data_IF_220632796601
#
_entry.id   IF_220632796601
#
_cell.length_a   1.000
_cell.length_b   1.000
_cell.length_c   1.000
_cell.angle_alpha   90.00
_cell.angle_beta   90.00
_cell.angle_gamma   90.00
#
_symmetry.space_group_name_H-M   'P 1'
#
loop_
_entity.id
_entity.type
_entity.pdbx_description
1 polymer ?
#
# COMPACT_ATOMS: atom_id res chain seq x y z
N UNK A 1 63.94 6.75 2.55
CA UNK A 1 63.14 7.29 2.02
C UNK A 1 61.80 7.73 2.97
N UNK A 2 60.86 8.75 2.64
CA UNK A 2 59.86 9.15 3.65
C UNK A 2 58.75 8.84 3.22
N UNK A 3 57.91 8.53 4.58
CA UNK A 3 56.56 8.84 4.55
C UNK A 3 55.93 9.70 3.84
N UNK A 4 54.54 10.07 3.01
CA UNK A 4 54.02 10.80 3.34
C UNK A 4 52.70 9.69 3.43
N UNK A 5 51.37 10.66 4.57
CA UNK A 5 50.03 10.78 3.95
C UNK A 5 49.41 11.38 3.08
N UNK A 6 48.00 11.09 2.53
CA UNK A 6 47.57 12.42 2.22
C UNK A 6 46.11 11.91 3.02
N UNK A 7 45.52 12.82 3.80
CA UNK A 7 44.98 14.16 3.51
C UNK A 7 43.50 13.92 3.01
N UNK A 8 42.50 13.52 3.66
CA UNK A 8 40.88 14.02 3.27
C UNK A 8 41.08 15.35 2.78
N UNK A 9 39.49 15.37 2.03
CA UNK A 9 39.83 16.68 0.79
C UNK A 9 38.54 17.96 1.33
N UNK A 10 37.84 17.80 2.50
CA UNK A 10 36.67 18.54 2.54
C UNK A 10 36.35 18.49 3.93
N UNK A 11 37.59 19.13 5.01
CA UNK A 11 38.23 19.52 5.76
C UNK A 11 37.96 21.33 6.66
N UNK A 12 37.47 21.90 5.35
CA UNK A 12 38.47 23.52 4.91
C UNK A 12 37.42 24.28 4.57
N UNK A 13 35.70 24.52 5.34
CA UNK A 13 35.10 25.34 5.33
C UNK A 13 34.00 25.85 6.39
N UNK A 14 35.06 25.88 7.66
CA UNK A 14 34.73 26.34 8.90
C UNK A 14 35.86 27.08 9.57
N UNK A 15 35.60 28.50 9.62
CA UNK A 15 36.31 29.33 10.06
C UNK A 15 35.95 31.62 9.90
N UNK A 16 34.79 31.78 9.81
CA UNK A 16 33.95 32.78 10.31
C UNK A 16 32.95 32.56 11.04
N UNK A 17 32.65 33.01 12.36
CA UNK A 17 33.10 33.90 13.24
C UNK A 17 32.38 35.06 12.38
N UNK A 18 31.74 36.00 13.64
CA UNK A 18 30.71 35.90 14.39
C UNK A 18 29.57 36.79 14.74
N UNK A 19 28.60 37.15 15.48
CA UNK A 19 28.22 36.76 16.57
C UNK A 19 26.82 36.71 16.80
N UNK A 20 26.37 36.57 18.60
CA UNK A 20 25.18 36.85 19.44
C UNK A 20 24.14 36.77 18.94
N UNK A 21 23.20 36.84 19.39
CA UNK A 21 21.50 36.71 19.83
C UNK A 21 20.56 36.07 20.40
N UNK A 22 19.58 36.58 21.35
CA UNK A 22 18.86 35.70 22.23
C UNK A 22 17.38 36.31 21.94
N UNK A 23 16.69 35.63 22.97
CA UNK A 23 14.82 36.13 22.87
C UNK A 23 14.32 35.41 21.38
N UNK A 24 13.23 34.56 21.83
CA UNK A 24 12.48 34.32 22.18
C UNK A 24 10.98 35.47 21.95
N UNK A 25 10.03 34.25 21.87
CA UNK A 25 8.33 34.48 22.43
C UNK A 25 7.70 36.09 21.78
N UNK A 26 6.81 35.70 20.48
CA UNK A 26 5.34 36.14 20.84
C UNK A 26 4.62 35.76 19.51
N UNK A 27 3.33 35.46 19.72
CA UNK A 27 2.12 35.79 18.83
C UNK A 27 1.66 36.90 18.41
N UNK A 28 1.20 37.04 16.94
CA UNK A 28 0.70 38.42 16.44
C UNK A 28 -0.21 37.68 15.16
N UNK A 29 -1.38 38.00 14.94
CA UNK A 29 -2.48 38.71 14.97
C UNK A 29 -2.49 40.04 14.60
N UNK A 30 -3.71 40.24 14.16
CA UNK A 30 -4.26 41.12 13.01
C UNK A 30 -3.88 42.43 13.44
N UNK A 31 -3.30 43.24 12.16
CA UNK A 31 -4.23 44.25 12.32
C UNK A 31 -5.73 44.85 11.16
N UNK A 32 -6.53 45.11 12.44
CA UNK A 32 -7.82 45.65 11.70
C UNK A 32 -8.30 46.80 11.22
N UNK A 33 -9.00 47.06 10.31
CA UNK A 33 -9.17 48.54 10.03
C UNK A 33 -10.79 48.89 9.85
N UNK A 34 -11.10 50.07 10.51
CA UNK A 34 -12.38 50.11 10.91
C UNK A 34 -13.12 51.68 10.26
N UNK A 35 -14.22 50.82 10.20
CA UNK A 35 -15.41 52.67 9.89
C UNK A 35 -16.62 51.67 9.78
N UNK A 36 -17.86 52.26 10.60
CA UNK A 36 -18.32 53.25 11.28
C UNK A 36 -19.43 53.48 11.94
N UNK A 37 -19.71 54.20 13.29
CA UNK A 37 -21.04 54.12 14.01
C UNK A 37 -22.25 54.06 13.09
N UNK A 38 -23.39 53.81 13.97
CA UNK A 38 -24.25 54.06 14.95
C UNK A 38 -25.01 53.11 15.66
N UNK A 39 -25.16 53.24 17.04
CA UNK A 39 -26.42 53.66 18.14
C UNK A 39 -27.83 52.78 17.59
N UNK A 40 -28.43 52.66 18.64
CA UNK A 40 -29.02 53.08 20.33
C UNK A 40 -29.13 51.75 20.83
N UNK A 41 -29.36 52.02 21.89
CA UNK A 41 -29.77 50.99 22.93
C UNK A 41 -31.49 50.41 23.86
N UNK A 42 -31.58 49.65 24.10
CA UNK A 42 -32.33 49.07 25.15
C UNK A 42 -32.40 47.24 25.47
N UNK A 43 -32.44 46.61 26.12
CA UNK A 43 -32.47 46.31 27.38
C UNK A 43 -34.18 46.29 28.27
N UNK A 44 -34.89 45.65 27.67
CA UNK A 44 -35.58 44.71 28.75
C UNK A 44 -35.83 43.18 28.40
N UNK A 45 -36.56 42.37 29.48
CA UNK A 45 -37.40 41.47 28.76
C UNK A 45 -38.38 40.73 29.84
N UNK A 46 -39.31 40.21 28.98
CA UNK A 46 -39.34 39.08 29.97
C UNK A 46 -40.38 37.91 28.97
N UNK A 47 -40.26 36.63 29.44
CA UNK A 47 -40.76 35.23 28.54
C UNK A 47 -42.20 35.09 29.15
N UNK A 48 -42.35 33.77 28.30
CA UNK A 48 -43.94 32.98 27.89
C UNK A 48 -44.91 33.80 27.26
N UNK A 49 -46.03 32.85 27.14
CA UNK A 49 -46.12 31.81 27.16
C UNK A 49 -46.01 30.47 26.14
N UNK A 50 -46.19 28.94 25.79
CA UNK A 50 -46.98 28.77 24.90
C UNK A 50 -48.01 27.85 25.04
N UNK A 51 -49.23 27.50 23.90
CA UNK A 51 -49.73 26.89 24.31
C UNK A 51 -49.97 25.95 22.79
N UNK A 52 -50.74 24.39 23.56
CA UNK A 52 -50.39 23.99 22.28
C UNK A 52 -52.18 23.96 21.69
N UNK A 53 -52.30 23.80 20.40
CA UNK A 53 -53.28 23.00 19.61
C UNK A 53 -52.59 22.14 18.75
N UNK A 54 -52.75 20.48 18.76
CA UNK A 54 -53.06 19.24 18.01
C UNK A 54 -54.58 18.80 17.25
N UNK A 55 -53.91 18.08 16.34
CA UNK A 55 -54.57 17.43 15.19
C UNK A 55 -55.38 18.11 13.91
N UNK A 56 -55.63 17.93 12.94
CA UNK A 56 -55.60 16.40 12.63
C UNK A 56 -55.34 16.06 11.03
N UNK A 57 -54.82 15.26 10.32
CA UNK A 57 -54.64 14.75 9.30
C UNK A 57 -54.74 15.24 7.71
N UNK A 58 -54.67 15.08 6.22
CA UNK A 58 -53.79 13.80 5.94
C UNK A 58 -54.16 14.19 4.32
N UNK A 59 -53.01 13.84 3.34
CA UNK A 59 -52.13 12.93 3.18
C UNK A 59 -50.89 13.96 2.04
N UNK A 60 -49.59 13.67 1.89
CA UNK A 60 -48.83 12.65 1.80
C UNK A 60 -48.63 12.65 -0.11
N UNK A 61 -47.23 13.33 -0.31
CA UNK A 61 -46.79 12.45 -1.04
C UNK A 61 -45.02 12.98 -1.89
N UNK A 62 -44.23 11.95 -1.25
CA UNK A 62 -42.79 11.96 -1.88
C UNK A 62 -42.51 13.44 -2.57
N UNK A 63 -41.19 13.60 -2.12
CA UNK A 63 -39.84 13.85 -2.96
C UNK A 63 -38.70 13.32 -2.67
N UNK A 64 -38.01 11.98 -2.54
CA UNK A 64 -37.15 11.04 -2.32
C UNK A 64 -35.93 12.09 -1.48
N UNK A 65 -35.17 11.57 -0.56
CA UNK A 65 -34.01 11.92 -0.13
C UNK A 65 -32.71 11.22 -1.17
N UNK A 66 -31.92 12.04 -0.91
CA UNK A 66 -30.99 11.86 -1.59
C UNK A 66 -29.64 11.52 -0.66
N UNK A 67 -29.14 10.09 -0.39
CA UNK A 67 -27.93 9.95 0.30
C UNK A 67 -26.96 10.01 -0.11
N UNK A 68 -26.17 11.12 0.01
CA UNK A 68 -24.74 10.99 0.03
C UNK A 68 -23.99 9.84 0.64
N UNK A 69 -24.09 8.45 0.67
CA UNK A 69 -23.41 7.66 1.29
C UNK A 69 -21.94 7.94 1.37
N UNK A 70 -21.34 7.66 2.73
CA UNK A 70 -19.65 7.80 2.44
C UNK A 70 -18.83 6.88 2.14
N UNK A 71 -18.84 6.62 0.89
CA UNK A 71 -18.28 5.73 0.34
C UNK A 71 -17.02 5.39 0.76
N UNK A 72 -16.87 3.96 1.78
CA UNK A 72 -15.53 3.25 2.58
C UNK A 72 -15.39 2.50 0.98
N UNK A 73 -13.90 3.25 0.31
CA UNK A 73 -13.26 2.54 -0.71
C UNK A 73 -13.28 0.82 -0.29
N UNK A 74 -13.94 -0.17 -0.89
CA UNK A 74 -13.53 -1.19 -0.97
C UNK A 74 -12.26 -1.39 -1.67
N UNK A 75 -10.98 -1.71 -0.77
CA UNK A 75 -9.55 -2.19 -1.26
C UNK A 75 -9.64 -3.67 -2.19
N UNK A 76 -8.96 -3.23 -3.25
CA UNK A 76 -9.08 -4.28 -4.35
C UNK A 76 -8.75 -5.44 -3.74
N UNK A 77 -8.76 -7.00 -3.72
CA UNK A 77 -8.57 -7.57 -3.02
C UNK A 77 -7.92 -7.63 -2.10
N UNK A 78 -9.08 -8.08 -0.65
CA UNK A 78 -8.46 -9.47 0.37
C UNK A 78 -9.13 -10.42 -0.13
N UNK A 79 -8.11 -11.30 -0.48
CA UNK A 79 -8.25 -12.94 -0.22
C UNK A 79 -7.30 -13.20 0.59
N UNK A 80 -7.88 -13.64 1.91
CA UNK A 80 -7.08 -14.34 3.01
C UNK A 80 -6.82 -15.83 2.90
N UNK A 81 -4.98 -15.48 3.02
CA UNK A 81 -4.22 -16.77 2.67
C UNK A 81 -4.98 -17.99 3.24
N UNK A 82 -5.25 -18.95 2.82
CA UNK A 82 -5.58 -20.07 3.19
C UNK A 82 -4.44 -20.54 4.12
N UNK A 83 -3.34 -20.71 4.00
CA UNK A 83 -2.12 -21.09 4.48
C UNK A 83 -1.20 -19.73 4.80
N UNK A 84 -0.71 -19.69 5.79
CA UNK A 84 0.15 -18.83 5.90
C UNK A 84 1.34 -19.42 6.73
N UNK A 85 2.89 -18.86 6.26
CA UNK A 85 4.37 -19.62 6.99
C UNK A 85 4.72 -18.32 7.20
N UNK A 86 4.24 -18.13 8.29
CA UNK A 86 4.84 -16.85 9.42
C UNK A 86 6.57 -16.81 9.54
N UNK A 87 7.05 -15.31 9.97
CA UNK A 87 8.32 -15.15 10.21
C UNK A 87 9.00 -15.94 10.95
N UNK A 88 9.88 -16.46 11.00
CA UNK A 88 10.71 -16.99 11.72
C UNK A 88 10.86 -19.06 11.37
N UNK A 89 9.15 -19.19 11.03
CA UNK A 89 9.38 -20.51 10.56
C UNK A 89 10.46 -21.04 9.36
N UNK A 90 10.80 -22.05 9.71
CA UNK A 90 11.54 -22.91 8.61
C UNK A 90 11.15 -23.91 8.51
N UNK A 91 10.53 -23.69 6.86
CA UNK A 91 10.12 -25.55 6.19
C UNK A 91 11.07 -26.02 5.54
N UNK A 92 11.69 -27.06 5.34
CA UNK A 92 11.72 -28.29 4.54
C UNK A 92 11.54 -29.42 4.27
N UNK A 93 11.32 -29.60 2.21
CA UNK A 93 10.69 -30.28 1.96
C UNK A 93 9.92 -30.13 1.24
N UNK A 94 8.75 -31.09 0.43
CA UNK A 94 8.05 -30.91 -0.90
C UNK A 94 6.36 -30.36 0.13
N UNK A 95 6.16 -29.55 -0.60
CA UNK A 95 4.78 -28.71 -0.15
C UNK A 95 3.80 -28.49 -1.60
N UNK A 96 2.17 -29.24 -1.01
CA UNK A 96 1.43 -28.51 -2.17
C UNK A 96 -0.04 -28.21 -1.01
N UNK A 97 -0.58 -27.40 -1.68
CA UNK A 97 -1.99 -26.76 -2.16
C UNK A 97 -2.47 -26.21 -3.07
N UNK A 98 -3.78 -25.53 -2.41
CA UNK A 98 -4.78 -25.75 -3.18
C UNK A 98 -5.09 -24.72 -3.99
N UNK A 99 -5.59 -23.64 -2.91
CA UNK A 99 -5.64 -22.17 -3.24
C UNK A 99 -4.79 -21.14 -3.29
N UNK A 100 -4.23 -20.76 -1.86
CA UNK A 100 -3.59 -19.65 -1.40
C UNK A 100 -2.49 -19.61 -0.72
N UNK A 101 -1.44 -19.81 -1.03
CA UNK A 101 -0.23 -20.05 0.46
C UNK A 101 0.75 -18.43 0.81
N UNK A 102 0.63 -18.30 1.42
CA UNK A 102 1.94 -17.02 1.84
C UNK A 102 2.53 -17.49 2.70
N UNK A 103 4.03 -16.54 2.14
CA UNK A 103 5.27 -17.12 3.09
C UNK A 103 6.18 -15.42 3.64
N UNK A 104 6.41 -15.48 4.69
CA UNK A 104 7.42 -14.27 5.40
C UNK A 104 7.87 -15.01 6.15
N UNK A 105 8.35 -16.33 6.45
CA UNK A 105 9.78 -17.56 6.73
C UNK A 105 10.56 -17.82 5.67
N UNK A 106 11.25 -18.66 5.99
CA UNK A 106 12.28 -19.66 5.05
C UNK A 106 11.41 -20.77 4.55
N UNK A 107 11.92 -21.44 3.59
CA UNK A 107 11.42 -22.29 2.78
C UNK A 107 12.53 -22.95 1.50
N UNK A 108 12.94 -24.12 1.91
CA UNK A 108 13.58 -24.88 0.94
C UNK A 108 13.02 -26.46 0.54
N UNK A 109 13.25 -26.38 -0.60
CA UNK A 109 12.90 -27.28 -1.40
C UNK A 109 11.95 -27.42 -2.50
N UNK A 110 10.97 -27.99 -2.61
CA UNK A 110 9.90 -28.01 -3.83
C UNK A 110 8.66 -27.77 -3.48
N UNK A 111 8.02 -26.65 -4.33
CA UNK A 111 6.75 -26.41 -4.28
C UNK A 111 6.03 -26.82 -5.55
N UNK A 112 4.71 -27.49 -5.27
CA UNK A 112 3.78 -27.90 -6.79
C UNK A 112 2.66 -27.53 -6.42
N UNK A 113 2.04 -26.69 -6.87
CA UNK A 113 0.45 -26.46 -7.10
C UNK A 113 -0.38 -26.40 -8.09
N UNK A 114 -1.36 -26.06 -7.82
CA UNK A 114 -2.43 -25.13 -9.11
C UNK A 114 -2.45 -23.74 -8.43
N UNK A 115 -2.66 -23.38 -7.14
CA UNK A 115 -2.85 -22.38 -6.24
C UNK A 115 -1.98 -20.84 -6.91
N UNK A 116 -2.22 -20.02 -5.70
CA UNK A 116 -1.30 -18.87 -6.19
C UNK A 116 -0.44 -18.85 -4.71
N UNK A 117 0.83 -18.36 -5.17
CA UNK A 117 1.91 -17.79 -4.19
C UNK A 117 2.12 -16.40 -3.76
N UNK A 118 2.14 -16.10 -2.22
CA UNK A 118 2.68 -14.79 -1.97
C UNK A 118 3.78 -14.74 -1.10
N UNK A 119 5.13 -14.57 -1.61
CA UNK A 119 6.03 -14.18 -1.02
C UNK A 119 6.25 -12.80 -0.41
N UNK A 120 5.89 -13.38 0.83
CA UNK A 120 6.06 -11.55 1.41
C UNK A 120 7.46 -11.02 1.53
N UNK A 121 7.90 -9.22 2.21
CA UNK A 121 9.16 -8.84 2.21
C UNK A 121 10.01 -9.27 3.12
N UNK A 122 9.64 -10.31 4.15
CA UNK A 122 10.99 -11.37 5.08
C UNK A 122 10.40 -12.93 4.38
N UNK A 123 10.12 -13.00 3.53
CA UNK A 123 10.08 -14.22 3.13
C UNK A 123 11.51 -14.94 1.96
N UNK A 124 11.88 -15.86 2.45
CA UNK A 124 13.02 -16.31 1.69
C UNK A 124 12.89 -17.99 1.43
N UNK A 125 13.02 -17.98 -0.31
CA UNK A 125 12.36 -19.29 -1.05
C UNK A 125 13.29 -19.84 -1.61
N UNK A 126 14.13 -21.08 -1.64
CA UNK A 126 14.62 -21.72 -1.74
C UNK A 126 14.62 -22.78 -2.62
N UNK A 127 13.98 -22.52 -3.51
CA UNK A 127 13.15 -24.03 -4.25
C UNK A 127 13.20 -24.14 -5.82
N UNK A 128 12.46 -24.73 -6.23
CA UNK A 128 11.86 -25.17 -7.64
C UNK A 128 10.53 -24.89 -7.48
N UNK A 129 9.66 -23.83 -8.53
CA UNK A 129 7.99 -23.50 -7.89
C UNK A 129 7.50 -23.64 -8.88
N UNK A 130 6.52 -24.74 -8.87
CA UNK A 130 5.40 -24.94 -10.00
C UNK A 130 4.07 -24.88 -9.70
N UNK A 131 3.44 -23.69 -10.64
CA UNK A 131 2.44 -22.93 -10.08
C UNK A 131 1.41 -21.87 -10.66
N UNK A 132 0.16 -21.91 -10.71
CA UNK A 132 -0.85 -20.62 -11.68
C UNK A 132 -0.36 -19.57 -11.60
N UNK A 133 -0.24 -18.86 -10.07
CA UNK A 133 0.14 -17.70 -10.32
C UNK A 133 1.20 -17.23 -9.40
N UNK A 134 2.10 -16.46 -9.36
CA UNK A 134 3.14 -15.73 -8.34
C UNK A 134 3.21 -14.52 -7.97
N UNK A 135 2.93 -14.07 -6.93
CA UNK A 135 3.51 -12.65 -6.08
C UNK A 135 4.29 -12.86 -5.11
N UNK A 136 5.93 -11.78 -5.55
CA UNK A 136 6.98 -12.15 -5.03
C UNK A 136 7.17 -10.53 -4.66
N UNK A 137 7.34 -10.38 -3.11
CA UNK A 137 7.67 -8.97 -2.90
C UNK A 137 9.61 -9.60 -1.53
N UNK A 138 9.37 -10.82 -2.02
CA UNK A 138 10.82 -11.11 -0.77
C UNK A 138 11.87 -11.72 -2.18
N UNK A 139 12.38 -12.59 -1.26
CA UNK A 139 13.63 -13.01 -1.86
C UNK A 139 13.63 -14.44 -1.97
N UNK A 140 13.89 -15.08 -3.43
CA UNK A 140 13.67 -15.99 -4.46
C UNK A 140 15.24 -16.40 -4.99
N UNK A 141 15.58 -17.97 -4.75
CA UNK A 141 16.70 -18.65 -5.07
C UNK A 141 16.40 -19.68 -5.73
N UNK A 142 16.18 -20.06 -7.18
CA UNK A 142 15.95 -21.30 -7.97
C UNK A 142 14.88 -21.40 -8.62
N UNK A 143 14.36 -21.99 -9.63
CA UNK A 143 13.76 -22.19 -10.87
C UNK A 143 12.03 -21.90 -10.32
N UNK A 144 11.44 -21.28 -11.41
CA UNK A 144 10.18 -20.51 -10.63
C UNK A 144 9.24 -20.99 -12.21
N UNK A 145 8.25 -22.00 -12.83
CA UNK A 145 7.28 -22.37 -13.60
C UNK A 145 6.01 -21.64 -13.55
N UNK A 146 5.54 -21.11 -13.76
CA UNK A 146 4.23 -20.14 -13.84
C UNK A 146 3.45 -20.47 -15.09
N UNK A 147 2.05 -21.04 -14.81
CA UNK A 147 1.60 -21.40 -16.59
C UNK A 147 1.15 -19.74 -16.68
N UNK A 148 0.35 -19.11 -15.62
CA UNK A 148 -0.25 -17.61 -15.65
C UNK A 148 0.63 -16.35 -15.41
N UNK A 149 0.46 -15.52 -14.54
CA UNK A 149 1.12 -14.38 -13.95
C UNK A 149 2.32 -14.60 -13.01
N UNK A 150 3.75 -13.95 -13.15
CA UNK A 150 4.78 -13.14 -12.03
C UNK A 150 4.05 -12.14 -11.84
N UNK A 151 4.33 -11.85 -11.06
CA UNK A 151 4.20 -10.04 -10.41
C UNK A 151 5.29 -10.08 -9.43
N UNK A 152 6.35 -9.52 -9.43
CA UNK A 152 7.51 -8.94 -9.01
C UNK A 152 7.56 -7.78 -8.51
N UNK A 153 7.22 -7.65 -7.02
CA UNK A 153 6.72 -6.43 -6.37
C UNK A 153 7.74 -5.90 -4.93
N UNK A 154 7.88 -4.48 -5.38
CA UNK A 154 8.57 -3.55 -4.27
C UNK A 154 10.09 -4.00 -4.44
N UNK A 155 10.82 -4.62 -3.64
CA UNK A 155 12.08 -4.61 -2.90
C UNK A 155 12.70 -6.22 -3.63
N UNK A 156 11.40 -7.18 -4.49
CA UNK A 156 11.71 -8.71 -4.49
C UNK A 156 13.29 -8.71 -5.49
N UNK A 157 14.18 -9.88 -5.37
CA UNK A 157 15.53 -10.38 -5.53
C UNK A 157 15.17 -11.47 -5.98
N UNK A 158 15.10 -12.12 -7.08
CA UNK A 158 14.93 -13.53 -7.56
C UNK A 158 16.40 -13.72 -8.14
N UNK A 159 16.65 -15.06 -7.90
CA UNK A 159 18.16 -15.65 -8.85
C UNK A 159 17.77 -16.73 -9.31
N UNK A 160 17.79 -16.91 -10.44
CA UNK A 160 17.19 -18.44 -10.89
C UNK A 160 16.90 -18.27 -12.32
N UNK A 161 15.93 -19.11 -12.94
CA UNK A 161 15.64 -18.83 -14.03
C UNK A 161 13.85 -18.81 -13.87
N UNK A 162 13.13 -17.82 -14.69
CA UNK A 162 11.67 -17.83 -14.55
C UNK A 162 11.15 -17.90 -16.15
N UNK A 163 10.03 -19.37 -15.90
CA UNK A 163 9.05 -19.28 -16.96
C UNK A 163 7.65 -18.68 -16.81
N UNK A 164 7.12 -18.38 -17.47
CA UNK A 164 5.82 -17.45 -17.15
C UNK A 164 4.75 -17.28 -18.59
N UNK A 165 3.61 -17.43 -18.24
CA UNK A 165 2.46 -16.87 -19.19
C UNK A 165 2.80 -15.25 -19.45
N UNK A 166 2.48 -14.77 -18.43
CA UNK A 166 2.72 -13.19 -18.24
C UNK A 166 3.81 -12.39 -16.79
N UNK A 167 4.42 -11.85 -17.30
CA UNK A 167 5.35 -11.69 -16.14
C UNK A 167 5.31 -9.57 -16.20
N UNK A 168 5.40 -9.16 -14.38
CA UNK A 168 4.88 -7.81 -14.23
C UNK A 168 6.05 -7.40 -13.10
N UNK A 169 6.80 -6.13 -13.32
CA UNK A 169 7.66 -5.80 -12.41
C UNK A 169 7.89 -4.35 -12.01
N UNK A 170 7.45 -4.54 -10.64
CA UNK A 170 7.54 -3.27 -9.89
C UNK A 170 9.24 -3.07 -10.20
N UNK A 171 9.39 -1.14 -9.65
CA UNK A 171 10.50 0.01 -9.22
C UNK A 171 11.43 -0.79 -8.68
N UNK A 172 12.45 -1.11 -8.87
CA UNK A 172 13.18 -1.32 -7.43
C UNK A 172 13.34 -2.84 -7.64
N UNK A 173 13.15 -3.99 -8.06
CA UNK A 173 13.11 -5.27 -8.36
C UNK A 173 14.46 -5.78 -8.87
N UNK A 174 15.07 -6.64 -8.75
CA UNK A 174 16.49 -7.28 -8.73
C UNK A 174 15.56 -8.65 -9.34
N UNK A 175 16.78 -9.35 -10.91
CA UNK A 175 16.35 -10.27 -11.48
C UNK A 175 17.64 -10.60 -11.95
N UNK A 176 17.92 -11.87 -11.53
CA UNK A 176 19.11 -12.40 -11.97
C UNK A 176 19.00 -14.00 -12.74
N UNK A 177 19.00 -14.46 -13.89
CA UNK A 177 19.18 -15.26 -14.20
C UNK A 177 18.11 -15.25 -15.97
N UNK A 178 17.66 -16.70 -16.86
CA UNK A 178 17.14 -16.27 -17.79
C UNK A 178 15.54 -16.42 -17.83
N UNK A 179 14.86 -15.49 -18.62
CA UNK A 179 13.62 -15.36 -18.31
C UNK A 179 12.74 -15.70 -19.42
N UNK A 180 11.77 -16.74 -19.73
CA UNK A 180 10.58 -17.39 -20.69
C UNK A 180 9.61 -16.71 -20.80
N UNK A 181 8.79 -16.21 -21.48
CA UNK A 181 7.91 -15.19 -21.19
C UNK A 181 6.91 -16.44 -22.62
N UNK A 182 6.17 -17.19 -22.30
CA UNK A 182 5.29 -17.91 -23.35
C UNK A 182 3.98 -17.76 -23.64
N UNK A 183 3.47 -16.33 -23.23
CA UNK A 183 2.04 -15.91 -23.32
C UNK A 183 1.62 -16.37 -22.60
N UNK A 184 0.02 -15.86 -22.14
CA UNK A 184 -0.87 -16.57 -21.91
C UNK A 184 -1.35 -16.90 -22.94
N UNK A 185 -2.93 -17.93 -22.95
CA UNK A 185 -3.92 -18.18 -23.61
C UNK A 185 -4.91 -16.78 -24.03
N UNK A 186 -4.91 -16.07 -24.61
CA UNK A 186 -5.66 -14.93 -24.86
C UNK A 186 -7.16 -15.62 -24.90
N UNK A 187 -7.68 -15.41 -23.75
CA UNK A 187 -9.14 -16.05 -22.99
C UNK A 187 -10.06 -14.84 -24.00
N UNK A 188 -10.39 -14.89 -25.21
CA UNK A 188 -11.35 -13.90 -25.75
C UNK A 188 -12.95 -14.89 -25.59
N UNK A 189 -13.78 -14.28 -24.84
CA UNK A 189 -15.09 -15.25 -24.45
C UNK A 189 -15.65 -14.27 -25.98
N UNK A 190 -16.16 -15.04 -26.76
CA UNK A 190 -17.22 -14.85 -27.58
C UNK A 190 -18.78 -15.09 -26.92
N UNK A 191 -19.15 -13.41 -26.50
CA UNK A 191 -20.38 -13.18 -26.21
C UNK A 191 -21.23 -12.94 -27.24
N UNK A 192 -21.73 -14.28 -28.03
CA UNK A 192 -22.46 -15.16 -29.26
C UNK A 192 -24.49 -14.37 -28.61
N UNK A 193 -24.15 -13.35 -28.91
CA UNK A 193 -25.66 -12.03 -28.61
C UNK A 193 -26.45 -13.10 -29.49
N UNK A 194 -28.00 -13.63 -29.15
CA UNK A 194 -29.00 -13.98 -29.95
C UNK A 194 -30.31 -13.42 -28.98
#
# INVERSE_FOLDING_TARGET
>A
MFKRPAKNFFDEVQTLYEDSGANSTSYSIYPQRTERLENHSNIFEPAKPAETRLLSQEEHSQWTDQQEGLATQESSFPEEPETTLGEGVSFKGELTFERLLRIDGTFEGILVSKGKIIVGPQGYVKANIELEEAVIAGVVEGNITVTGRVSLQGRAMVTGDIQAGSLCVDEGVRLCGYVSIQGAPSNEQEEIDS
#
